data_IF_756777766976
#
_entry.id   IF_756777766976
#
_cell.length_a   1.000
_cell.length_b   1.000
_cell.length_c   1.000
_cell.angle_alpha   90.00
_cell.angle_beta   90.00
_cell.angle_gamma   90.00
#
_symmetry.space_group_name_H-M   'P 1'
#
loop_
_entity.id
_entity.type
_entity.pdbx_description
1 polymer ?
#
# COMPACT_ATOMS: atom_id res chain seq x y z
N UNK A 1 -2.24 3.42 -14.21
CA UNK A 1 -1.51 2.02 -13.23
C UNK A 1 0.10 2.74 -13.14
N UNK A 2 0.40 2.17 -11.53
CA UNK A 2 2.06 2.70 -11.64
C UNK A 2 2.46 1.18 -12.11
N UNK A 3 2.02 0.26 -12.80
CA UNK A 3 2.59 -1.15 -13.79
C UNK A 3 2.35 -2.02 -12.81
N UNK A 4 2.52 -3.33 -13.49
CA UNK A 4 2.04 -4.59 -12.89
C UNK A 4 3.37 -4.86 -11.80
N UNK A 5 3.63 -5.30 -10.54
CA UNK A 5 4.30 -5.65 -9.90
C UNK A 5 5.16 -4.40 -9.17
N UNK A 6 4.00 -3.26 -8.82
CA UNK A 6 4.69 -2.09 -8.76
C UNK A 6 4.39 -2.50 -6.97
N UNK A 7 4.84 -1.57 -6.07
CA UNK A 7 4.18 -1.48 -4.49
C UNK A 7 3.59 0.19 -4.47
N UNK A 8 2.69 -0.40 -3.59
CA UNK A 8 1.54 0.86 -3.24
C UNK A 8 1.43 0.74 -1.11
N UNK A 9 1.89 1.83 -0.89
CA UNK A 9 2.19 2.30 0.54
C UNK A 9 0.06 2.31 1.29
N UNK A 10 -0.15 1.74 1.65
CA UNK A 10 -1.07 1.68 2.39
C UNK A 10 -0.63 2.43 4.13
N UNK A 11 -1.25 3.56 4.39
CA UNK A 11 -0.45 4.26 4.85
C UNK A 11 -2.14 5.04 5.73
N UNK A 12 -2.90 4.22 6.87
CA UNK A 12 -3.87 3.95 7.41
C UNK A 12 -4.18 3.45 8.50
N UNK A 13 -4.80 3.52 9.83
CA UNK A 13 -5.13 2.86 10.70
C UNK A 13 -6.44 1.13 10.19
N UNK A 14 -5.87 0.75 11.40
CA UNK A 14 -6.87 -0.24 11.42
C UNK A 14 -8.09 -0.46 11.21
N UNK A 15 -8.75 -0.63 10.06
CA UNK A 15 -10.30 -0.42 9.71
C UNK A 15 -11.10 -1.05 8.57
N UNK A 16 -12.24 -0.86 8.05
CA UNK A 16 -12.33 -1.45 6.71
C UNK A 16 -11.80 -1.42 5.78
N UNK A 17 -11.79 0.37 5.68
CA UNK A 17 -10.59 0.91 4.27
C UNK A 17 -9.48 0.41 3.99
N UNK A 18 -8.58 0.35 5.02
CA UNK A 18 -7.77 -0.57 5.15
C UNK A 18 -7.97 -2.12 4.30
N UNK A 19 -8.94 -3.01 4.62
CA UNK A 19 -9.20 -3.96 3.81
C UNK A 19 -9.23 -3.56 2.55
N UNK A 20 -10.09 -2.88 1.78
CA UNK A 20 -10.92 -2.07 1.04
C UNK A 20 -9.89 -1.78 0.24
N UNK A 21 -8.73 -0.96 0.98
CA UNK A 21 -7.38 -0.52 0.38
C UNK A 21 -6.44 -1.71 -0.26
N UNK A 22 -6.35 -2.58 0.30
CA UNK A 22 -5.48 -4.32 -0.07
C UNK A 22 -6.13 -4.86 -1.14
N UNK A 23 -7.25 -4.83 -1.30
CA UNK A 23 -8.23 -5.91 -2.17
C UNK A 23 -7.83 -4.82 -3.49
N UNK A 24 -8.62 -3.36 -3.15
CA UNK A 24 -7.65 -2.12 -4.20
C UNK A 24 -6.71 -2.69 -4.98
N UNK A 25 -5.36 -2.43 -4.48
CA UNK A 25 -4.32 -3.04 -4.83
C UNK A 25 -4.01 -4.19 -4.98
N UNK A 26 -4.64 -5.45 -4.98
CA UNK A 26 -4.51 -6.51 -5.77
C UNK A 26 -5.13 -6.68 -6.78
N UNK A 27 -6.24 -6.28 -6.67
CA UNK A 27 -7.06 -6.18 -8.10
C UNK A 27 -6.41 -4.71 -9.17
N UNK A 28 -5.67 -4.07 -8.51
CA UNK A 28 -5.23 -3.23 -10.05
C UNK A 28 -3.69 -3.45 -10.04
N UNK A 29 -3.33 -4.77 -9.47
CA UNK A 29 -2.13 -5.70 -9.99
C UNK A 29 -0.80 -5.24 -9.05
N UNK A 30 -1.07 -4.75 -7.53
CA UNK A 30 -0.01 -4.04 -6.98
C UNK A 30 0.21 -4.95 -5.95
N UNK A 31 1.29 -5.04 -5.11
CA UNK A 31 1.63 -5.64 -3.91
C UNK A 31 1.41 -4.27 -3.21
N UNK A 32 0.86 -4.82 -1.73
CA UNK A 32 0.84 -3.33 -0.77
C UNK A 32 1.87 -3.32 0.15
N UNK A 33 2.68 -1.85 0.76
CA UNK A 33 2.88 -2.18 2.04
C UNK A 33 2.35 -1.66 3.14
N UNK A 34 2.16 -2.42 4.39
CA UNK A 34 0.97 -1.26 5.34
C UNK A 34 1.60 -0.43 6.16
N UNK A 35 1.34 -0.07 6.33
CA UNK A 35 2.33 1.67 7.06
C UNK A 35 1.71 2.35 8.51
N UNK A 36 1.85 2.48 9.52
CA UNK A 36 1.17 2.26 10.20
C UNK A 36 1.08 3.45 10.91
N UNK A 37 0.18 4.50 10.68
CA UNK A 37 0.52 5.73 11.42
C UNK A 37 1.29 5.76 13.06
N UNK A 38 1.04 5.14 14.16
CA UNK A 38 1.33 5.00 15.12
C UNK A 38 3.01 4.73 14.88
N UNK A 39 3.80 4.48 14.14
CA UNK A 39 5.01 4.42 13.75
C UNK A 39 5.89 5.97 13.67
N UNK A 40 6.84 5.63 14.35
CA UNK A 40 7.84 7.18 14.15
C UNK A 40 7.88 7.39 12.89
N UNK A 41 7.87 9.02 12.46
CA UNK A 41 8.28 9.37 10.96
C UNK A 41 9.58 8.92 10.57
N UNK A 42 10.87 8.72 11.09
CA UNK A 42 12.08 8.43 10.51
C UNK A 42 11.86 6.59 10.35
N UNK A 43 11.15 5.71 10.87
CA UNK A 43 10.78 4.68 10.02
C UNK A 43 9.61 3.84 9.39
N UNK A 44 8.60 5.18 9.13
CA UNK A 44 8.38 5.55 8.01
C UNK A 44 8.93 5.83 6.24
N UNK A 45 9.70 7.15 6.73
CA UNK A 45 10.52 7.44 5.89
C UNK A 45 11.78 6.51 5.15
N UNK A 46 11.77 5.65 6.57
CA UNK A 46 13.06 4.65 5.87
C UNK A 46 12.19 4.00 5.26
N UNK A 47 10.88 3.44 5.06
CA UNK A 47 10.41 2.02 4.57
C UNK A 47 10.08 2.53 3.26
N UNK A 48 9.59 3.85 3.05
CA UNK A 48 9.18 4.84 1.75
C UNK A 48 10.52 4.53 0.70
N UNK A 49 12.00 5.09 1.27
CA UNK A 49 13.21 5.16 0.87
C UNK A 49 13.64 4.03 0.02
N UNK A 50 13.20 2.83 1.43
CA UNK A 50 13.59 1.36 0.95
C UNK A 50 13.03 0.70 -0.31
N UNK A 51 11.40 1.00 0.29
CA UNK A 51 10.28 0.46 -1.14
C UNK A 51 10.49 1.09 -2.64
N UNK A 52 10.89 2.37 -2.52
CA UNK A 52 10.69 3.38 -4.01
C UNK A 52 9.40 3.51 -4.13
N UNK A 53 8.18 3.48 -2.96
CA UNK A 53 6.78 3.45 -3.32
C UNK A 53 6.75 5.04 -3.85
N UNK A 54 5.99 5.20 -4.60
CA UNK A 54 5.40 6.78 -5.20
C UNK A 54 3.88 6.79 -5.48
N UNK A 55 3.39 6.27 -4.86
CA UNK A 55 1.80 6.43 -4.55
C UNK A 55 1.26 6.16 -2.87
N UNK A 56 0.59 6.53 -2.42
CA UNK A 56 0.20 6.19 -0.82
C UNK A 56 -1.41 6.29 -0.85
N UNK A 57 -1.88 5.55 -0.70
CA UNK A 57 -3.42 5.45 -0.17
C UNK A 57 -3.88 5.58 1.38
N UNK A 58 -4.51 6.81 1.64
CA UNK A 58 -4.72 6.72 3.04
C UNK A 58 -5.99 8.01 3.51
N UNK A 59 -5.80 8.53 4.19
CA UNK A 59 -7.36 9.30 4.95
C UNK A 59 -6.76 10.98 4.91
N UNK A 60 -7.82 11.99 5.07
CA UNK A 60 -7.23 13.79 5.07
C UNK A 60 -6.96 13.57 6.26
N UNK A 61 -6.99 12.83 7.62
CA UNK A 61 -6.50 13.19 8.39
C UNK A 61 -5.16 12.47 9.25
N UNK A 62 -4.47 12.40 8.31
CA UNK A 62 -2.79 11.32 8.12
C UNK A 62 -2.52 12.24 7.05
N UNK A 63 -2.69 13.29 6.35
CA UNK A 63 -2.14 13.76 5.19
C UNK A 63 -0.79 14.53 5.85
N UNK A 64 -1.06 14.80 7.00
CA UNK A 64 0.11 16.30 7.15
C UNK A 64 1.54 15.56 7.72
N UNK A 65 1.72 14.40 7.41
CA UNK A 65 3.37 14.16 7.62
C UNK A 65 3.77 13.29 6.74
N UNK A 66 2.76 13.40 5.43
CA UNK A 66 3.60 12.91 4.23
C UNK A 66 4.15 13.79 3.10
N UNK A 67 5.49 12.91 2.83
CA UNK A 67 5.91 14.09 1.96
C UNK A 67 5.58 14.32 0.65
N UNK A 68 6.22 15.43 0.08
CA UNK A 68 5.10 16.10 -0.66
C UNK A 68 5.62 15.75 -2.28
N UNK A 69 6.59 15.30 -2.09
CA UNK A 69 7.00 14.24 -3.73
C UNK A 69 6.01 12.88 -3.61
N UNK A 70 5.10 12.32 -2.48
CA UNK A 70 4.38 11.34 -2.51
C UNK A 70 2.93 11.58 -3.62
N UNK A 71 2.23 10.94 -4.45
CA UNK A 71 1.15 11.01 -4.91
C UNK A 71 0.53 9.86 -3.99
N UNK A 72 -0.77 10.69 -3.68
CA UNK A 72 -2.03 10.37 -2.68
C UNK A 72 -2.93 10.34 -3.02
N UNK A 73 -3.70 9.08 -2.78
CA UNK A 73 -5.22 8.30 -3.27
C UNK A 73 -5.55 8.86 -1.87
N UNK A 74 -6.91 9.47 -1.50
CA UNK A 74 -7.45 10.10 -0.51
C UNK A 74 -8.53 9.41 -0.17
N UNK A 75 -9.09 8.48 0.66
CA UNK A 75 -10.04 7.88 0.43
C UNK A 75 -11.44 8.34 0.70
N UNK A 76 -11.30 9.01 1.78
CA UNK A 76 -12.45 10.36 2.40
C UNK A 76 -12.42 11.32 1.31
N UNK A 77 -11.78 11.93 1.14
CA UNK A 77 -11.52 13.11 0.36
C UNK A 77 -11.81 13.21 -1.55
N UNK A 78 -11.83 11.68 -1.77
CA UNK A 78 -11.72 11.50 -3.44
C UNK A 78 -12.59 11.06 -3.77
N UNK A 79 -13.71 10.60 -2.87
CA UNK A 79 -14.98 9.49 -2.98
C UNK A 79 -15.59 9.59 -3.95
N UNK A 80 -15.80 11.16 -4.32
CA UNK A 80 -16.80 11.08 -5.04
C UNK A 80 -16.09 10.95 -6.28
N UNK A 81 -15.02 10.94 -6.93
CA UNK A 81 -14.31 10.82 -7.80
C UNK A 81 -13.93 9.44 -8.13
N UNK A 82 -13.75 8.69 -7.02
CA UNK A 82 -13.70 7.00 -6.83
C UNK A 82 -15.04 6.80 -7.48
N UNK A 83 -15.72 7.02 -6.93
CA UNK A 83 -17.82 6.77 -7.37
C UNK A 83 -18.28 6.98 -8.41
N UNK A 84 -17.19 7.69 -9.42
CA UNK A 84 -17.75 7.34 -10.75
C UNK A 84 -16.57 6.56 -11.61
N UNK A 85 -15.85 5.94 -10.83
CA UNK A 85 -14.75 4.51 -11.52
C UNK A 85 -15.96 3.37 -12.12
N UNK A 86 -15.47 2.31 -13.14
CA UNK A 86 -16.23 1.49 -13.16
C UNK A 86 -16.32 0.69 -11.67
N UNK A 87 -17.55 0.04 -11.94
CA UNK A 87 -17.57 -0.99 -10.25
C UNK A 87 -17.23 -2.21 -11.08
N UNK A 88 -17.07 -2.61 -12.61
CA UNK A 88 -17.41 -3.89 -12.92
C UNK A 88 -15.46 -4.16 -12.08
N UNK A 89 -15.11 -5.63 -11.90
CA UNK A 89 -13.99 -5.94 -11.54
C UNK A 89 -12.87 -5.90 -12.78
N UNK A 90 -11.51 -4.70 -12.45
CA UNK A 90 -10.83 -4.27 -13.89
C UNK A 90 -10.43 -5.83 -14.11
N UNK A 91 -9.25 -5.93 -15.12
CA UNK A 91 -8.49 -6.87 -15.60
C UNK A 91 -7.34 -6.75 -14.62
N UNK A 92 -6.95 -8.14 -14.33
CA UNK A 92 -5.68 -8.21 -13.60
C UNK A 92 -5.60 -9.78 -13.84
N UNK A 93 -3.59 -9.70 -13.90
CA UNK A 93 -2.77 -10.41 -14.08
C UNK A 93 -2.06 -11.02 -13.48
N UNK A 94 -2.52 -10.85 -12.02
CA UNK A 94 -1.91 -11.38 -10.82
C UNK A 94 -2.15 -12.94 -11.17
N UNK A 95 -0.50 -13.16 -10.93
CA UNK A 95 -0.47 -14.92 -10.95
C UNK A 95 -0.24 -15.12 -9.40
N UNK A 96 0.16 -16.30 -8.84
CA UNK A 96 0.21 -16.68 -7.90
C UNK A 96 1.95 -16.55 -7.26
N UNK A 97 2.43 -16.32 -8.60
CA UNK A 97 3.82 -15.72 -8.34
C UNK A 97 3.71 -14.49 -8.28
N UNK A 98 3.27 -13.95 -8.37
CA UNK A 98 3.32 -12.22 -7.79
C UNK A 98 3.26 -12.06 -6.82
N UNK A 99 3.71 -10.58 -6.41
CA UNK A 99 4.23 -10.06 -4.96
C UNK A 99 1.95 -9.82 -4.65
N UNK A 100 2.16 -10.35 -3.08
CA UNK A 100 0.86 -9.75 -2.36
C UNK A 100 1.14 -8.87 -1.74
N UNK A 101 2.25 -8.08 -0.87
CA UNK A 101 2.44 -7.41 -0.26
C UNK A 101 3.99 -7.97 0.37
N UNK A 102 4.62 -6.46 1.02
CA UNK A 102 5.20 -6.43 1.89
C UNK A 102 5.72 -5.83 3.13
N UNK A 103 5.85 -7.09 4.31
CA UNK A 103 6.19 -6.19 5.49
C UNK A 103 6.89 -6.20 6.39
N UNK A 104 7.14 -4.82 6.93
CA UNK A 104 8.86 -4.88 7.55
C UNK A 104 8.58 -5.26 8.63
N UNK A 105 9.74 -6.02 9.03
CA UNK A 105 9.88 -6.51 10.43
C UNK A 105 11.31 -5.97 11.32
N UNK A 106 11.04 -5.85 12.48
CA UNK A 106 12.41 -5.96 13.24
C UNK A 106 13.32 -6.81 12.66
N UNK A 107 14.41 -6.17 12.05
CA UNK A 107 15.67 -7.04 11.71
C UNK A 107 16.83 -6.73 12.82
N UNK A 108 17.08 -8.29 12.82
CA UNK A 108 18.28 -8.79 13.81
C UNK A 108 19.10 -7.84 13.96
N UNK A 109 20.08 -7.86 12.51
CA UNK A 109 21.14 -6.20 12.10
C UNK A 109 20.77 -4.97 12.60
N UNK A 110 19.93 -4.10 12.94
CA UNK A 110 19.49 -3.11 13.27
C UNK A 110 18.70 -2.45 13.26
N UNK A 111 18.36 -2.33 10.95
CA UNK A 111 17.31 -1.54 10.24
C UNK A 111 16.38 -2.63 10.39
N UNK A 112 15.17 -2.65 9.94
CA UNK A 112 14.24 -3.25 9.45
C UNK A 112 14.11 -3.46 7.97
N UNK A 113 13.37 -5.24 7.93
CA UNK A 113 13.60 -5.82 6.71
C UNK A 113 12.05 -5.97 5.82
N UNK A 114 12.08 -5.39 5.04
CA UNK A 114 10.76 -5.69 3.65
C UNK A 114 10.87 -7.08 3.52
N UNK A 115 9.55 -8.00 4.30
CA UNK A 115 9.92 -9.52 3.99
C UNK A 115 8.86 -9.59 2.79
N UNK A 116 8.98 -10.04 1.39
CA UNK A 116 8.33 -10.22 0.22
C UNK A 116 7.39 -11.19 0.52
N UNK A 117 6.02 -11.41 0.16
CA UNK A 117 4.97 -12.84 -0.15
C UNK A 117 4.21 -12.42 -1.19
N UNK A 118 4.42 -13.21 -1.89
CA UNK A 118 4.04 -13.94 -2.88
C UNK A 118 2.06 -14.08 -2.86
N UNK A 119 1.48 -14.22 -3.82
CA UNK A 119 0.08 -14.47 -3.77
C UNK A 119 -0.59 -16.12 -3.32
N UNK A 120 0.59 -17.01 -3.39
CA UNK A 120 0.51 -18.35 -3.30
C UNK A 120 0.56 -18.40 -2.11
N UNK A 121 1.58 -18.03 -1.50
CA UNK A 121 1.92 -17.69 0.20
C UNK A 121 0.67 -17.32 1.00
N UNK A 122 -0.16 -16.71 0.68
CA UNK A 122 -1.56 -15.98 1.31
C UNK A 122 -2.75 -17.35 1.23
N UNK A 123 -2.33 -18.15 0.02
CA UNK A 123 -3.51 -18.97 0.11
C UNK A 123 -3.22 -20.59 0.58
N UNK A 124 -1.79 -20.35 0.84
CA UNK A 124 -1.24 -22.08 1.57
C UNK A 124 -1.68 -22.16 3.20
#
# INVERSE_FOLDING_TARGET
GIGNESLVGLYCECSDEMVVSMMGSWKAGEAYVPLDPSYPESRLRYILEDTGIQVLVTNESLEDWIPKEMKIVCLDRDQAMISQESILSPKCEVTGETLAYVIYTSGSTGNPKGVLIQHHSVLN
#
